data_IF_801461555057
#
_entry.id   IF_801461555057
#
_cell.length_a   1.000
_cell.length_b   1.000
_cell.length_c   1.000
_cell.angle_alpha   90.00
_cell.angle_beta   90.00
_cell.angle_gamma   90.00
#
_symmetry.space_group_name_H-M   'P 1'
#
loop_
_entity.id
_entity.type
_entity.pdbx_description
1 polymer ?
#
# COMPACT_ATOMS: atom_id res chain seq x y z
N UNK A 1 -9.03 2.76 9.47
CA UNK A 1 -7.80 2.79 8.89
C UNK A 1 -6.98 3.02 9.47
N UNK A 2 -5.62 2.36 9.23
CA UNK A 2 -4.67 2.68 9.86
C UNK A 2 -3.09 2.93 8.73
N UNK A 3 -2.43 3.58 9.07
CA UNK A 3 -1.03 4.37 8.98
C UNK A 3 0.11 3.63 9.24
N UNK A 4 1.33 2.68 8.57
CA UNK A 4 2.22 2.62 9.34
C UNK A 4 3.57 3.34 9.32
N UNK A 5 4.26 3.22 9.78
CA UNK A 5 5.24 3.93 9.83
C UNK A 5 6.86 3.43 10.16
N UNK A 6 7.79 3.48 9.48
CA UNK A 6 9.59 3.05 9.56
C UNK A 6 10.38 4.26 10.03
N UNK A 7 11.18 4.34 10.48
CA UNK A 7 12.22 5.68 10.65
C UNK A 7 11.38 6.98 10.23
N UNK A 8 9.98 7.19 10.48
CA UNK A 8 9.31 8.13 9.38
C UNK A 8 8.84 8.15 8.61
N UNK A 9 9.29 7.27 7.75
CA UNK A 9 8.95 7.31 5.95
C UNK A 9 7.53 6.18 6.37
N UNK A 10 6.48 6.21 5.52
CA UNK A 10 5.13 5.56 5.29
C UNK A 10 5.21 4.33 4.70
N UNK A 11 5.02 3.20 5.69
CA UNK A 11 5.57 1.52 4.56
C UNK A 11 4.13 1.65 3.36
N UNK A 12 3.30 2.13 3.47
CA UNK A 12 2.90 2.06 2.00
C UNK A 12 3.37 2.62 1.12
N UNK A 13 4.19 3.86 0.95
CA UNK A 13 5.04 4.47 -0.06
C UNK A 13 6.22 3.24 -0.35
N UNK A 14 6.58 2.71 0.39
CA UNK A 14 8.01 2.07 0.49
C UNK A 14 7.48 0.83 -0.17
N UNK A 15 6.15 0.05 -0.16
CA UNK A 15 5.61 -0.65 -0.79
C UNK A 15 4.77 -0.92 -2.61
N UNK A 16 4.79 0.36 -2.18
CA UNK A 16 4.67 0.92 -3.77
C UNK A 16 5.95 0.99 -4.85
N UNK A 17 7.09 1.54 -3.88
CA UNK A 17 8.47 2.32 -4.54
C UNK A 17 8.73 0.80 -5.15
N UNK A 18 9.21 -0.62 -4.35
CA UNK A 18 9.48 -1.95 -4.53
C UNK A 18 8.59 -2.66 -5.44
N UNK A 19 7.31 -2.20 -5.85
CA UNK A 19 6.51 -2.36 -6.87
C UNK A 19 5.76 -3.90 -6.09
N UNK A 20 5.94 -4.03 -4.85
CA UNK A 20 5.11 -5.14 -4.00
C UNK A 20 3.58 -4.81 -3.82
N UNK A 21 3.36 -3.40 -3.75
CA UNK A 21 1.84 -2.89 -3.78
C UNK A 21 1.70 -1.79 -4.76
N UNK A 22 -0.11 -1.78 -4.65
CA UNK A 22 -0.46 -0.34 -5.92
C UNK A 22 -1.16 0.26 -4.77
N UNK A 23 -1.42 1.72 -5.29
CA UNK A 23 -1.78 2.63 -4.61
C UNK A 23 -3.55 2.24 -4.50
N UNK A 24 -4.05 2.67 -3.61
CA UNK A 24 -5.57 2.04 -3.37
C UNK A 24 -6.42 3.45 -3.76
N UNK A 25 -7.35 2.74 -4.92
CA UNK A 25 -8.28 3.52 -5.13
C UNK A 25 -9.60 3.94 -4.19
N UNK A 26 -10.09 3.69 -3.20
CA UNK A 26 -10.91 3.82 -2.30
C UNK A 26 -12.23 1.84 -2.78
N UNK A 27 -11.60 1.18 -3.61
CA UNK A 27 -11.93 0.39 -3.51
C UNK A 27 -11.17 -1.39 -3.72
N UNK A 28 -11.75 -1.95 -3.47
CA UNK A 28 -10.70 -3.52 -3.40
C UNK A 28 -10.58 -3.64 -5.62
N UNK A 29 -9.52 -4.11 -6.09
CA UNK A 29 -9.10 -3.96 -7.39
C UNK A 29 -9.45 -5.46 -7.97
N UNK A 30 -10.09 -5.75 -8.76
CA UNK A 30 -10.65 -7.28 -9.24
C UNK A 30 -9.50 -7.84 -9.15
N UNK A 31 -8.07 -7.29 -8.92
CA UNK A 31 -7.01 -8.22 -9.15
C UNK A 31 -6.67 -8.94 -7.71
N UNK A 32 -7.36 -7.83 -6.84
CA UNK A 32 -7.44 -8.64 -5.47
C UNK A 32 -7.99 -9.36 -5.34
N UNK A 33 -7.89 -10.92 -5.69
CA UNK A 33 -8.03 -12.21 -5.14
C UNK A 33 -7.76 -12.37 -4.24
N UNK A 34 -8.75 -12.72 -3.34
CA UNK A 34 -8.93 -13.62 -2.10
C UNK A 34 -8.13 -15.10 -1.40
#
# INVERSE_FOLDING_TARGET
MATAYVEGVDVGSILIEEELARPWRGKREPWCVK
#
